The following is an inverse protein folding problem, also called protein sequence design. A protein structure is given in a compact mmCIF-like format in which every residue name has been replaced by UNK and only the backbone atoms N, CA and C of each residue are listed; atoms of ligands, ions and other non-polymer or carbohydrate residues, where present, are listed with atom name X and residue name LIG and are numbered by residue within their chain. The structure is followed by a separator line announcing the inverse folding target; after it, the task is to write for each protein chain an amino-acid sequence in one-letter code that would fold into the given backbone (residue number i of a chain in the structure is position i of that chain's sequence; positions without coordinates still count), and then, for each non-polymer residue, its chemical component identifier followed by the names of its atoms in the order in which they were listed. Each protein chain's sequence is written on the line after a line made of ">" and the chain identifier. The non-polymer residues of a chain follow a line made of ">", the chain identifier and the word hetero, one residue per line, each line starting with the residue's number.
data_IF_157135483784
#
_entry.id   IF_157135483784
#
_cell.length_a   1.000
_cell.length_b   1.000
_cell.length_c   1.000
_cell.angle_alpha   90.00
_cell.angle_beta   90.00
_cell.angle_gamma   90.00
#
_symmetry.space_group_name_H-M   'P 1'
#
loop_
_entity.id
_entity.type
_entity.pdbx_description
1 polymer ?
#
# COMPACT_ATOMS: atom_id res chain seq x y z
N UNK A 1 -27.28 58.96 41.47
CA UNK A 1 -26.39 58.71 40.10
C UNK A 1 -25.13 58.54 40.99
N UNK A 2 -24.47 58.28 42.18
CA UNK A 2 -23.18 57.47 42.57
C UNK A 2 -23.33 56.33 42.12
N UNK A 3 -24.15 55.50 42.35
CA UNK A 3 -24.20 53.82 42.03
C UNK A 3 -23.95 53.73 40.23
N UNK A 4 -24.95 54.30 39.41
CA UNK A 4 -25.00 54.53 38.29
C UNK A 4 -23.27 54.55 37.61
N UNK A 5 -23.05 55.67 38.29
CA UNK A 5 -21.22 56.20 38.26
C UNK A 5 -20.30 55.32 38.44
N UNK A 6 -20.65 54.39 39.88
CA UNK A 6 -19.58 53.40 40.23
C UNK A 6 -19.82 52.42 38.99
N UNK A 7 -21.13 52.02 38.71
CA UNK A 7 -21.05 51.04 37.81
C UNK A 7 -20.13 50.95 36.44
N UNK A 8 -20.95 52.20 35.84
CA UNK A 8 -20.20 52.38 35.04
C UNK A 8 -18.53 52.54 35.17
N UNK A 9 -17.57 52.85 35.84
CA UNK A 9 -16.30 53.15 36.10
C UNK A 9 -16.08 51.17 36.41
N UNK A 10 -16.72 50.32 37.14
CA UNK A 10 -16.87 49.22 36.76
C UNK A 10 -17.03 48.32 36.02
N UNK A 11 -17.59 48.59 34.93
CA UNK A 11 -17.81 48.52 33.44
C UNK A 11 -16.76 48.77 32.29
N UNK A 12 -16.08 49.86 32.74
CA UNK A 12 -14.93 50.02 31.71
C UNK A 12 -13.55 49.56 32.72
N UNK A 13 -13.53 49.28 33.73
CA UNK A 13 -12.13 48.53 34.30
C UNK A 13 -12.16 47.45 33.58
N UNK A 14 -13.22 46.54 33.75
CA UNK A 14 -13.57 45.15 33.30
C UNK A 14 -13.42 45.03 32.17
N UNK A 15 -13.00 46.04 30.80
CA UNK A 15 -12.56 46.06 29.30
C UNK A 15 -11.37 45.95 29.64
N UNK A 16 -10.35 46.70 30.26
CA UNK A 16 -9.12 46.74 30.57
C UNK A 16 -8.48 45.85 30.66
N UNK A 17 -9.32 44.67 31.76
CA UNK A 17 -8.25 43.56 31.73
C UNK A 17 -8.20 42.49 31.33
N UNK A 18 -8.40 42.66 29.71
CA UNK A 18 -9.00 41.42 28.97
C UNK A 18 -7.23 41.55 27.83
N UNK A 19 -6.12 41.81 28.92
CA UNK A 19 -5.10 41.14 27.32
C UNK A 19 -3.92 40.81 28.31
N UNK A 20 -4.43 39.73 29.35
CA UNK A 20 -3.21 38.84 29.88
C UNK A 20 -2.99 38.38 28.21
N UNK A 21 -1.51 38.22 27.25
CA UNK A 21 -1.63 37.49 26.35
C UNK A 21 -0.32 36.95 26.90
N UNK A 22 -0.74 35.91 27.25
CA UNK A 22 0.09 34.47 28.14
C UNK A 22 0.75 33.78 26.40
N UNK A 23 1.00 34.18 25.33
CA UNK A 23 1.61 34.06 24.28
C UNK A 23 2.87 34.56 23.99
N UNK A 24 4.03 34.20 24.91
CA UNK A 24 5.03 34.54 24.85
C UNK A 24 5.55 33.22 23.75
N UNK A 25 6.58 33.88 22.89
CA UNK A 25 7.57 33.24 21.19
C UNK A 25 7.87 31.27 22.28
N UNK A 26 6.77 30.81 22.04
CA UNK A 26 6.98 28.97 22.55
C UNK A 26 8.02 28.74 21.18
N UNK A 27 9.87 28.33 21.66
CA UNK A 27 9.97 27.57 19.92
C UNK A 27 8.97 26.91 19.33
N UNK A 28 9.03 26.60 17.84
CA UNK A 28 8.25 25.87 17.24
C UNK A 28 9.19 24.54 17.09
N UNK A 29 8.50 23.74 17.59
CA UNK A 29 8.85 22.55 17.60
C UNK A 29 8.81 21.46 16.77
N UNK A 30 9.79 22.25 15.90
CA UNK A 30 9.68 20.87 14.21
C UNK A 30 9.35 19.60 14.67
N UNK A 31 8.25 18.99 14.20
CA UNK A 31 7.60 17.61 14.07
C UNK A 31 8.48 17.00 13.84
N UNK A 32 9.22 15.71 13.90
CA UNK A 32 10.08 15.10 12.71
C UNK A 32 9.21 14.74 11.44
N UNK A 33 9.44 14.81 10.44
CA UNK A 33 8.69 14.39 9.39
C UNK A 33 8.70 12.87 9.77
N UNK A 34 7.55 12.09 9.37
CA UNK A 34 7.09 10.52 9.03
C UNK A 34 8.51 10.09 8.26
N UNK A 35 9.50 8.80 9.00
CA UNK A 35 10.36 8.36 8.42
C UNK A 35 9.49 7.34 7.86
N UNK A 36 9.50 7.31 6.46
CA UNK A 36 8.51 6.54 5.66
C UNK A 36 9.97 5.33 5.17
N UNK A 37 9.33 4.45 6.44
CA UNK A 37 9.94 2.88 6.10
C UNK A 37 9.96 2.09 4.85
N UNK A 38 10.59 2.06 3.66
CA UNK A 38 10.11 1.65 2.11
C UNK A 38 10.73 -0.13 2.54
N UNK A 39 9.92 -0.35 2.57
CA UNK A 39 10.16 -2.11 2.37
C UNK A 39 11.17 -2.78 0.79
N UNK A 40 11.53 -3.59 0.92
CA UNK A 40 12.66 -3.80 -0.32
C UNK A 40 11.24 -4.34 -0.92
N UNK A 41 11.77 -4.65 -2.51
CA UNK A 41 10.57 -5.49 -2.89
C UNK A 41 10.98 -6.41 -2.79
N UNK A 42 9.67 -7.89 -3.22
CA UNK A 42 10.09 -8.90 -1.85
C UNK A 42 10.40 -9.60 -3.65
N UNK A 43 11.47 -10.90 -3.47
CA UNK A 43 11.65 -11.74 -4.15
C UNK A 43 10.82 -12.39 -5.38
N UNK A 44 11.24 -11.68 -6.31
CA UNK A 44 9.99 -12.32 -7.66
C UNK A 44 10.39 -13.59 -7.99
N UNK A 45 9.84 -15.12 -8.23
CA UNK A 45 10.01 -16.00 -8.38
C UNK A 45 9.75 -16.50 -9.84
N UNK A 46 10.82 -16.69 -10.94
CA UNK A 46 10.54 -17.17 -12.14
C UNK A 46 9.77 -19.01 -12.42
N UNK A 47 9.84 -19.31 -11.43
CA UNK A 47 8.93 -20.45 -11.36
C UNK A 47 7.06 -20.42 -11.75
N UNK A 48 7.04 -19.30 -11.40
CA UNK A 48 5.70 -18.97 -12.40
C UNK A 48 5.46 -19.41 -13.97
N UNK A 49 6.80 -19.19 -14.51
CA UNK A 49 6.45 -18.77 -15.63
C UNK A 49 7.28 -20.80 -16.55
N UNK A 50 8.32 -21.23 -15.66
CA UNK A 50 8.88 -22.00 -16.17
C UNK A 50 7.91 -23.30 -16.01
N UNK A 51 7.16 -23.33 -14.89
CA UNK A 51 5.89 -24.35 -14.62
C UNK A 51 4.70 -24.81 -15.41
N UNK A 52 4.13 -23.80 -16.20
CA UNK A 52 3.46 -23.93 -16.88
C UNK A 52 3.85 -24.13 -18.37
N UNK A 53 5.55 -23.36 -18.62
CA UNK A 53 6.16 -24.54 -20.33
C UNK A 53 7.00 -25.47 -19.98
N UNK A 54 7.05 -26.26 -18.86
CA UNK A 54 7.63 -27.28 -18.95
C UNK A 54 5.84 -27.98 -18.74
N UNK A 55 4.96 -27.76 -18.34
CA UNK A 55 3.72 -28.34 -18.58
C UNK A 55 3.36 -28.43 -19.80
N UNK A 56 3.63 -27.44 -20.76
CA UNK A 56 3.14 -27.35 -22.12
C UNK A 56 4.14 -28.36 -23.10
N UNK A 57 5.35 -28.41 -22.77
CA UNK A 57 6.32 -29.29 -23.31
C UNK A 57 6.09 -30.61 -23.04
N UNK A 58 5.81 -31.04 -21.70
CA UNK A 58 5.44 -32.66 -21.35
C UNK A 58 4.43 -33.11 -22.39
N UNK A 59 3.21 -31.87 -22.31
CA UNK A 59 2.30 -32.33 -23.11
C UNK A 59 2.57 -32.95 -24.67
N UNK A 60 3.48 -32.02 -25.16
CA UNK A 60 3.17 -31.82 -26.85
C UNK A 60 4.38 -33.30 -26.92
N UNK A 61 5.38 -33.51 -25.83
CA UNK A 61 6.73 -34.80 -26.00
C UNK A 61 5.26 -36.61 -25.97
N UNK A 62 4.53 -36.14 -24.69
CA UNK A 62 3.75 -37.31 -25.08
C UNK A 62 2.82 -37.61 -26.15
N UNK A 63 2.31 -36.32 -26.84
CA UNK A 63 1.76 -36.23 -28.21
C UNK A 63 2.12 -37.01 -29.23
N UNK A 64 3.35 -36.41 -29.31
CA UNK A 64 4.19 -36.19 -30.42
C UNK A 64 5.30 -38.13 -30.30
N UNK A 65 4.92 -38.63 -28.70
CA UNK A 65 5.63 -40.20 -29.12
C UNK A 65 3.86 -40.65 -29.36
N UNK A 66 3.01 -40.49 -29.02
CA UNK A 66 1.67 -41.26 -29.57
C UNK A 66 1.89 -41.45 -31.16
N UNK A 67 2.04 -40.65 -31.54
CA UNK A 67 1.43 -40.51 -32.97
C UNK A 67 2.57 -41.99 -33.63
N UNK A 68 3.74 -41.91 -33.75
CA UNK A 68 4.79 -42.63 -34.34
C UNK A 68 4.53 -44.12 -33.96
N UNK A 69 3.30 -44.45 -33.00
CA UNK A 69 3.27 -45.99 -32.88
C UNK A 69 1.83 -46.53 -33.31
N UNK A 70 1.33 -45.44 -34.30
CA UNK A 70 0.24 -45.95 -35.19
C UNK A 70 -0.01 -46.80 -36.82
N UNK A 71 1.81 -47.02 -36.86
CA UNK A 71 2.09 -47.80 -38.05
C UNK A 71 2.28 -48.84 -38.73
N UNK A 72 2.32 -49.86 -37.83
CA UNK A 72 2.27 -51.34 -38.03
C UNK A 72 1.27 -52.52 -37.93
N UNK A 73 0.46 -52.43 -38.80
CA UNK A 73 -0.74 -53.43 -38.67
C UNK A 73 -1.57 -53.68 -40.16
N UNK A 74 -0.53 -54.28 -40.78
CA UNK A 74 -0.69 -54.98 -42.51
C UNK A 74 -1.26 -56.36 -42.04
N UNK A 75 -2.70 -56.64 -42.51
CA UNK A 75 -3.50 -58.40 -42.28
C UNK A 75 -2.61 -59.00 -43.08
N UNK A 76 -1.58 -59.71 -42.55
CA UNK A 76 -0.91 -60.87 -43.13
C UNK A 76 -1.97 -62.02 -43.77
N UNK A 77 -2.17 -62.02 -44.99
CA UNK A 77 -2.60 -63.36 -46.19
C UNK A 77 -2.28 -64.12 -45.81
N UNK A 78 -2.45 -65.26 -45.90
CA UNK A 78 -2.37 -66.84 -45.52
C UNK A 78 -2.87 -67.29 -47.28
N UNK A 79 -1.75 -67.39 -47.36
CA UNK A 79 -2.00 -68.72 -48.82
C UNK A 79 -2.52 -70.30 -48.45
#
# INVERSE_FOLDING_TARGET
>A
MRLTTALLAAAVAATVAGQAVAGGFAPVVAEPEPVVVVEPEAPRSTFGLLLPLALLGGLVAIAVASDDDEGDSSPVSPE
#
